data_IF_278788828285
#
_entry.id   IF_278788828285
#
_cell.length_a   1.000
_cell.length_b   1.000
_cell.length_c   1.000
_cell.angle_alpha   90.00
_cell.angle_beta   90.00
_cell.angle_gamma   90.00
#
_symmetry.space_group_name_H-M   'P 1'
#
loop_
_entity.id
_entity.type
_entity.pdbx_description
1 polymer ?
#
# COMPACT_ATOMS: atom_id res chain seq x y z
N UNK A 1 10.26 40.31 -57.40
CA UNK A 1 11.47 40.57 -56.61
C UNK A 1 11.00 41.15 -55.20
N UNK A 2 11.64 40.74 -54.01
CA UNK A 2 11.00 41.17 -52.55
C UNK A 2 9.36 40.47 -52.15
N UNK A 3 9.49 39.56 -51.19
CA UNK A 3 9.62 38.92 -50.27
C UNK A 3 8.49 39.01 -48.64
N UNK A 4 7.42 37.82 -49.09
CA UNK A 4 6.58 37.58 -48.38
C UNK A 4 7.20 37.42 -47.06
N UNK A 5 7.07 37.67 -45.63
CA UNK A 5 7.52 37.53 -44.97
C UNK A 5 6.19 36.92 -43.87
N UNK A 6 5.66 35.10 -44.06
CA UNK A 6 4.91 34.85 -43.87
C UNK A 6 5.44 34.42 -42.05
N UNK A 7 4.41 34.92 -41.07
CA UNK A 7 4.81 34.94 -39.42
C UNK A 7 3.85 34.00 -39.69
N UNK A 8 4.74 32.23 -38.95
CA UNK A 8 4.15 31.21 -38.68
C UNK A 8 4.09 31.80 -36.79
N UNK A 9 2.73 31.79 -36.85
CA UNK A 9 2.58 31.42 -35.50
C UNK A 9 2.08 30.04 -34.47
N UNK A 10 3.45 29.77 -34.47
CA UNK A 10 3.75 28.39 -33.28
C UNK A 10 2.98 28.96 -32.25
N UNK A 11 1.94 27.42 -32.11
CA UNK A 11 0.90 27.69 -31.32
C UNK A 11 1.32 26.26 -30.23
N UNK A 12 1.62 27.05 -29.27
CA UNK A 12 2.57 26.29 -28.24
C UNK A 12 1.08 25.82 -27.58
N UNK A 13 0.97 24.53 -27.85
CA UNK A 13 0.43 23.51 -27.02
C UNK A 13 0.87 23.56 -25.89
N UNK A 14 -0.17 24.40 -25.00
CA UNK A 14 0.51 24.49 -23.37
C UNK A 14 -0.09 23.11 -22.96
N UNK A 15 0.62 22.33 -23.52
CA UNK A 15 0.16 20.80 -22.48
C UNK A 15 0.21 21.05 -21.23
N UNK A 16 -1.63 21.00 -20.48
CA UNK A 16 -2.22 21.11 -18.77
C UNK A 16 -1.52 19.95 -18.86
N UNK A 17 -0.95 19.87 -17.65
CA UNK A 17 0.01 18.49 -17.09
C UNK A 17 -1.35 17.70 -16.57
N UNK A 18 -1.92 16.80 -17.14
CA UNK A 18 -2.68 16.08 -16.75
C UNK A 18 -2.80 15.81 -15.35
N UNK A 19 -3.86 16.08 -14.31
CA UNK A 19 -3.87 15.77 -12.74
C UNK A 19 -3.11 13.98 -12.47
N UNK A 20 -1.92 13.66 -12.21
CA UNK A 20 -2.06 12.09 -12.06
C UNK A 20 -3.39 11.71 -11.58
N UNK A 21 -4.00 10.55 -11.89
CA UNK A 21 -4.72 10.11 -11.28
C UNK A 21 -4.59 8.69 -10.14
N UNK A 22 -4.97 8.25 -9.35
CA UNK A 22 -4.97 7.36 -8.51
C UNK A 22 -4.85 6.13 -9.55
N UNK A 23 -3.92 5.20 -8.97
CA UNK A 23 -4.45 4.05 -10.03
C UNK A 23 -4.88 2.90 -9.09
N UNK A 24 -6.16 1.78 -9.99
CA UNK A 24 -6.59 0.98 -8.97
C UNK A 24 -5.50 0.11 -8.64
N UNK A 25 -5.73 -0.10 -7.64
CA UNK A 25 -4.72 -1.37 -6.38
C UNK A 25 -5.35 -2.75 -6.80
N UNK A 26 -4.72 -4.04 -7.10
CA UNK A 26 -5.22 -5.14 -6.82
C UNK A 26 -6.42 -5.16 -5.40
N UNK A 27 -7.28 -5.93 -5.78
CA UNK A 27 -8.46 -6.59 -4.65
C UNK A 27 -8.18 -7.50 -4.13
N UNK A 28 -7.16 -8.52 -4.50
CA UNK A 28 -7.21 -9.78 -4.56
C UNK A 28 -5.69 -10.02 -4.55
N UNK A 29 -5.13 -10.61 -3.58
CA UNK A 29 -3.74 -10.88 -3.73
C UNK A 29 -3.27 -11.81 -2.74
N UNK A 30 -1.93 -12.75 -2.83
CA UNK A 30 -1.32 -13.30 -1.64
C UNK A 30 0.05 -12.75 -1.80
N UNK A 31 0.95 -12.58 -0.83
CA UNK A 31 2.62 -11.97 -0.68
C UNK A 31 2.56 -12.55 0.94
N UNK A 32 4.09 -11.56 0.68
CA UNK A 32 4.95 -11.03 2.17
C UNK A 32 4.71 -10.10 2.53
N UNK A 33 4.63 -9.53 3.69
CA UNK A 33 4.95 -8.22 4.48
C UNK A 33 5.94 -7.81 5.54
N UNK A 34 6.97 -6.95 5.72
CA UNK A 34 7.39 -6.77 6.89
C UNK A 34 7.03 -5.18 7.34
N UNK A 35 5.91 -5.59 8.90
CA UNK A 35 5.80 -4.67 9.61
C UNK A 35 6.84 -4.11 10.45
N UNK A 36 7.14 -3.03 10.47
CA UNK A 36 7.68 -2.12 11.38
C UNK A 36 7.22 -1.50 12.45
N UNK A 37 7.04 -1.87 13.65
CA UNK A 37 6.27 -0.98 14.60
C UNK A 37 7.54 -0.03 15.60
N UNK A 38 7.20 1.83 15.39
CA UNK A 38 8.38 2.14 16.29
C UNK A 38 8.75 1.93 17.63
N UNK A 39 7.19 2.00 18.40
CA UNK A 39 7.27 2.11 19.85
C UNK A 39 8.09 0.29 20.64
N UNK A 40 8.05 -0.74 20.00
CA UNK A 40 9.11 -1.75 20.03
C UNK A 40 10.46 -2.10 19.23
N UNK A 41 10.70 -1.16 17.90
CA UNK A 41 11.19 -0.99 17.34
C UNK A 41 11.49 -2.73 16.17
N UNK A 42 10.44 -3.20 16.18
CA UNK A 42 10.66 -4.27 15.85
C UNK A 42 9.87 -4.48 14.51
N UNK A 43 10.89 -5.94 13.50
CA UNK A 43 10.28 -5.53 12.43
C UNK A 43 9.36 -6.86 12.42
N UNK A 44 8.40 -7.30 11.73
CA UNK A 44 7.89 -8.80 11.84
C UNK A 44 7.76 -9.15 10.49
N UNK A 45 8.11 -10.36 10.13
CA UNK A 45 7.48 -10.32 8.68
C UNK A 45 6.41 -11.72 8.50
N UNK A 46 6.16 -11.76 7.22
CA UNK A 46 4.62 -12.40 7.84
C UNK A 46 4.36 -12.93 5.88
N UNK A 47 3.73 -14.00 5.76
CA UNK A 47 2.85 -14.06 4.81
C UNK A 47 1.22 -13.78 4.98
N UNK A 48 0.49 -13.06 3.49
CA UNK A 48 -0.18 -11.80 3.63
C UNK A 48 -1.12 -12.57 2.77
N UNK A 49 -2.81 -12.98 2.49
CA UNK A 49 -3.85 -13.29 1.60
C UNK A 49 -4.75 -11.97 2.30
N UNK A 50 -4.71 -11.20 1.51
CA UNK A 50 -5.22 -10.01 0.99
C UNK A 50 -6.53 -10.27 0.83
N UNK A 51 -8.26 -10.01 0.55
CA UNK A 51 -9.11 -9.69 0.01
C UNK A 51 -9.86 -8.73 0.26
N UNK A 52 -9.89 -7.64 0.12
CA UNK A 52 -10.94 -6.62 -0.09
C UNK A 52 -12.30 -6.79 -0.57
N UNK A 53 -12.86 -7.55 -1.07
CA UNK A 53 -14.10 -7.30 -1.75
C UNK A 53 -15.17 -8.03 -0.56
N UNK A 54 -14.36 -8.61 0.61
CA UNK A 54 -14.62 -9.52 1.54
C UNK A 54 -14.82 -9.09 2.93
N UNK A 55 -13.53 -8.26 3.07
CA UNK A 55 -13.03 -7.00 4.17
C UNK A 55 -12.31 -8.19 4.76
N UNK A 56 -11.38 -8.81 4.17
CA UNK A 56 -10.83 -9.89 5.45
C UNK A 56 -8.83 -10.34 4.85
N UNK A 57 -8.53 -10.27 6.21
CA UNK A 57 -6.85 -10.38 5.64
C UNK A 57 -6.38 -11.08 6.87
N UNK A 58 -5.77 -12.20 6.44
CA UNK A 58 -4.98 -13.01 7.02
C UNK A 58 -3.63 -12.71 6.87
N UNK A 59 -2.68 -12.88 8.09
CA UNK A 59 -1.77 -12.61 8.74
C UNK A 59 -1.27 -13.60 9.40
N UNK A 60 0.45 -14.33 8.28
CA UNK A 60 0.87 -15.44 9.31
C UNK A 60 2.06 -15.42 9.78
N UNK A 61 2.41 -14.61 11.21
CA UNK A 61 4.12 -14.55 11.12
C UNK A 61 5.05 -15.45 10.73
N UNK A 62 6.15 -15.16 9.98
CA UNK A 62 7.14 -16.22 9.39
C UNK A 62 8.12 -16.41 11.00
N UNK A 63 8.30 -17.73 10.84
CA UNK A 63 9.45 -18.80 11.77
C UNK A 63 10.54 -17.96 11.01
N UNK A 64 11.60 -17.81 11.70
CA UNK A 64 12.65 -17.67 11.59
C UNK A 64 13.85 -18.72 12.62
N UNK A 65 14.13 -19.73 11.53
CA UNK A 65 15.17 -20.37 12.55
C UNK A 65 15.99 -19.77 14.02
N UNK A 66 15.59 -20.25 15.06
CA UNK A 66 16.81 -19.59 16.02
C UNK A 66 16.05 -18.30 16.95
N UNK A 67 14.88 -17.69 17.04
CA UNK A 67 14.62 -16.67 17.66
C UNK A 67 13.69 -17.73 18.95
N UNK A 68 14.98 -17.34 20.18
CA UNK A 68 14.30 -18.08 21.72
C UNK A 68 13.29 -17.30 22.48
N UNK A 69 12.43 -18.13 22.71
CA UNK A 69 11.08 -17.62 23.31
C UNK A 69 10.01 -16.54 22.48
N UNK A 70 10.49 -16.30 21.30
CA UNK A 70 9.26 -16.03 21.07
C UNK A 70 8.00 -16.75 19.99
N UNK A 71 6.88 -16.03 20.54
CA UNK A 71 5.94 -17.18 19.95
C UNK A 71 5.37 -16.05 18.32
N UNK A 72 4.64 -17.28 17.70
CA UNK A 72 4.43 -16.59 16.39
C UNK A 72 3.06 -16.70 16.10
N UNK A 73 2.46 -16.00 15.57
CA UNK A 73 0.93 -15.89 15.52
C UNK A 73 -0.05 -15.93 14.18
N UNK A 74 -1.02 -16.54 13.80
CA UNK A 74 -1.69 -15.97 13.10
C UNK A 74 -2.73 -15.33 13.52
N UNK A 75 -3.26 -14.45 12.38
CA UNK A 75 -4.05 -13.70 12.57
C UNK A 75 -5.38 -13.96 11.64
N UNK A 76 -6.62 -13.93 11.50
CA UNK A 76 -7.62 -13.67 10.47
C UNK A 76 -8.57 -13.00 11.23
N UNK A 77 -8.53 -11.90 10.59
CA UNK A 77 -9.56 -10.49 10.43
C UNK A 77 -10.58 -10.65 9.41
N UNK A 78 -11.65 -10.45 9.81
CA UNK A 78 -13.16 -10.37 9.26
C UNK A 78 -13.83 -9.49 9.83
N UNK A 79 -13.72 -8.26 8.99
CA UNK A 79 -13.98 -7.16 9.02
C UNK A 79 -15.81 -6.58 9.20
N UNK A 80 -16.17 -7.72 7.86
CA UNK A 80 -17.56 -7.70 8.07
C UNK A 80 -18.55 -8.57 9.52
N UNK A 81 -17.86 -9.18 10.20
CA UNK A 81 -18.09 -9.92 11.17
C UNK A 81 -18.12 -9.26 12.37
N UNK A 82 -17.16 -8.47 12.13
CA UNK A 82 -16.37 -7.52 13.65
C UNK A 82 -15.05 -8.19 14.51
N UNK A 83 -14.49 -9.55 14.05
CA UNK A 83 -13.83 -10.58 14.67
C UNK A 83 -12.53 -10.25 14.24
N UNK A 84 -11.66 -10.64 15.02
CA UNK A 84 -10.11 -11.13 14.85
C UNK A 84 -10.17 -12.86 15.31
N UNK A 85 -9.61 -13.43 14.67
CA UNK A 85 -9.12 -14.62 15.49
C UNK A 85 -7.35 -14.65 15.67
N UNK A 86 -6.82 -14.56 16.78
CA UNK A 86 -5.58 -14.75 16.99
C UNK A 86 -5.22 -16.04 17.81
N UNK A 87 -4.52 -16.84 16.73
CA UNK A 87 -3.80 -18.25 16.81
C UNK A 87 -2.35 -18.26 16.88
N UNK A 88 -1.93 -19.19 18.10
CA UNK A 88 -0.59 -19.38 18.31
C UNK A 88 0.06 -20.66 17.61
N UNK A 89 0.70 -20.38 16.78
CA UNK A 89 0.77 -21.17 15.80
C UNK A 89 1.52 -22.86 16.21
N UNK A 90 2.11 -22.88 17.17
CA UNK A 90 2.10 -24.48 17.62
C UNK A 90 1.24 -25.02 18.68
N UNK A 91 0.65 -24.59 19.97
CA UNK A 91 -0.38 -25.04 20.23
C UNK A 91 -1.43 -24.69 20.09
N UNK A 92 -2.11 -24.17 18.63
CA UNK A 92 -3.50 -24.09 18.32
C UNK A 92 -4.19 -23.31 19.18
N UNK A 93 -3.52 -22.48 20.28
CA UNK A 93 -4.49 -21.54 21.41
C UNK A 93 -5.29 -20.74 20.31
N UNK A 94 -6.37 -20.43 20.43
CA UNK A 94 -6.97 -19.70 19.31
C UNK A 94 -7.61 -18.69 20.60
N UNK A 95 -7.79 -17.10 20.37
CA UNK A 95 -8.40 -16.43 21.36
C UNK A 95 -9.38 -14.81 19.72
N UNK A 96 -10.25 -14.94 19.94
CA UNK A 96 -11.56 -14.05 19.37
C UNK A 96 -11.70 -12.94 20.15
N UNK A 97 -11.11 -11.97 19.09
CA UNK A 97 -11.37 -10.67 19.84
C UNK A 97 -12.04 -9.99 18.56
N UNK A 98 -13.00 -8.93 19.37
CA UNK A 98 -13.74 -7.88 18.70
C UNK A 98 -12.99 -6.98 18.09
N UNK A 99 -12.70 -6.64 16.43
CA UNK A 99 -12.44 -5.13 15.37
C UNK A 99 -12.86 -3.87 15.89
N UNK A 100 -12.42 -3.23 16.68
CA UNK A 100 -13.04 -1.65 16.36
C UNK A 100 -13.18 -1.21 15.56
N UNK A 101 -12.33 -1.02 14.95
CA UNK A 101 -11.07 -0.23 13.73
C UNK A 101 -12.24 -0.56 12.53
N UNK A 102 -12.47 0.40 11.68
CA UNK A 102 -12.99 0.01 10.33
C UNK A 102 -12.42 -0.97 9.40
N UNK A 103 -12.87 -1.04 8.41
CA UNK A 103 -11.97 -1.55 7.25
C UNK A 103 -11.64 -0.82 6.37
N UNK A 104 -10.20 -1.25 6.23
CA UNK A 104 -9.03 0.32 5.84
C UNK A 104 -8.60 -0.66 4.24
N UNK A 105 -8.88 -0.31 3.30
CA UNK A 105 -8.30 -1.11 2.07
C UNK A 105 -6.72 -0.59 1.68
N UNK A 106 -5.75 -1.89 1.59
CA UNK A 106 -4.52 -1.45 0.96
C UNK A 106 -4.30 -0.79 -0.82
N UNK A 107 -5.32 0.20 -0.61
CA UNK A 107 -5.18 0.77 -1.99
C UNK A 107 -5.03 2.55 -2.20
N UNK A 108 -5.58 3.40 -3.02
CA UNK A 108 -4.89 4.83 -2.99
C UNK A 108 -5.78 5.26 -3.04
N UNK A 109 -6.64 6.29 -1.64
CA UNK A 109 -7.78 6.89 -2.11
C UNK A 109 -7.83 8.08 -3.31
N UNK A 110 -9.24 8.08 -3.97
CA UNK A 110 -9.73 8.89 -5.25
C UNK A 110 -8.94 10.77 -4.87
N UNK A 111 -8.93 10.60 -3.44
CA UNK A 111 -9.19 12.22 -3.12
C UNK A 111 -7.36 12.50 -2.02
N UNK A 112 -6.76 11.44 -2.51
CA UNK A 112 -5.30 11.73 -2.34
C UNK A 112 -4.41 12.52 -2.74
N UNK A 113 -3.35 13.34 -2.49
CA UNK A 113 -2.40 14.10 -3.32
C UNK A 113 -0.98 13.32 -3.69
N UNK A 114 -1.26 13.44 -5.38
CA UNK A 114 -0.02 13.47 -5.70
C UNK A 114 1.52 13.78 -5.41
N UNK A 115 2.19 13.29 -4.64
CA UNK A 115 3.13 13.76 -3.95
C UNK A 115 4.46 13.83 -5.03
N UNK A 116 5.24 12.65 -5.63
CA UNK A 116 6.38 12.01 -6.48
C UNK A 116 6.07 10.80 -7.28
N UNK A 117 7.05 10.81 -8.25
CA UNK A 117 7.26 9.67 -8.98
C UNK A 117 8.38 9.42 -9.55
N UNK A 118 9.19 8.39 -9.01
CA UNK A 118 10.32 7.95 -8.77
C UNK A 118 10.92 6.74 -9.49
N UNK A 119 12.03 6.13 -10.13
CA UNK A 119 12.28 5.17 -9.66
C UNK A 119 13.41 4.14 -8.89
N UNK A 120 12.43 2.79 -8.38
CA UNK A 120 13.22 1.75 -7.42
C UNK A 120 14.49 0.85 -8.06
N UNK A 121 15.68 0.90 -8.36
CA UNK A 121 16.44 0.08 -8.76
C UNK A 121 17.79 0.61 -9.47
N UNK A 122 17.96 -0.19 -10.44
CA UNK A 122 19.44 0.87 -11.53
C UNK A 122 19.21 0.28 -12.81
N UNK A 123 19.48 0.85 -13.89
CA UNK A 123 19.43 0.89 -14.97
C UNK A 123 19.59 -0.82 -15.55
N UNK A 124 18.30 -1.32 -16.30
CA UNK A 124 18.34 -2.57 -16.46
C UNK A 124 17.35 -3.48 -15.21
N UNK A 125 17.33 -2.97 -14.16
CA UNK A 125 16.56 -3.74 -13.13
C UNK A 125 16.01 -2.66 -12.36
N UNK A 126 14.64 -2.38 -12.93
CA UNK A 126 14.32 -0.64 -12.01
C UNK A 126 12.34 -0.99 -11.87
N UNK A 127 11.77 -0.23 -11.01
CA UNK A 127 10.38 0.03 -11.17
C UNK A 127 10.22 1.50 -10.90
N UNK A 128 9.53 2.06 -11.65
CA UNK A 128 8.81 3.27 -11.02
C UNK A 128 7.44 2.83 -10.39
N UNK A 129 7.65 4.01 -9.39
CA UNK A 129 6.25 3.97 -8.43
C UNK A 129 6.11 5.25 -8.34
N UNK A 130 4.99 5.45 -7.77
CA UNK A 130 4.30 6.85 -7.28
C UNK A 130 4.26 6.87 -6.01
N UNK A 131 4.25 7.90 -5.23
CA UNK A 131 3.83 8.87 -4.13
C UNK A 131 2.87 9.55 -3.75
N UNK A 132 1.53 8.99 -3.05
CA UNK A 132 0.71 9.44 -2.56
C UNK A 132 0.36 9.42 -1.38
N UNK A 133 -0.31 11.13 -0.57
CA UNK A 133 -0.08 10.97 0.70
C UNK A 133 -1.96 12.18 1.06
N UNK A 134 -2.09 11.87 1.94
CA UNK A 134 -3.66 12.73 2.40
C UNK A 134 -3.12 14.04 2.93
N UNK A 135 -1.45 14.75 2.41
CA UNK A 135 -1.72 15.94 2.41
C UNK A 135 -2.55 17.00 2.28
N UNK A 136 -2.65 18.11 2.73
CA UNK A 136 -3.66 18.68 2.51
C UNK A 136 -2.65 20.44 1.82
N UNK A 137 -3.50 20.83 1.10
CA UNK A 137 -2.53 22.17 1.04
C UNK A 137 -2.44 23.24 2.37
N UNK A 138 -1.10 23.70 2.79
CA UNK A 138 -1.22 24.72 4.01
C UNK A 138 -2.28 26.00 2.77
N UNK A 139 -3.44 26.75 4.08
CA UNK A 139 -4.01 27.63 3.22
C UNK A 139 -3.18 28.59 2.42
N UNK A 140 -3.58 28.51 1.36
CA UNK A 140 -3.57 29.90 -0.02
C UNK A 140 -3.65 31.13 1.09
#
# INVERSE_FOLDING_TARGET
LLLLLGVFLLRGEAAAAARAEPCQAPRQWEGRTVFYEHGSGRNTRAAVSYDGPNQRLRILEERKALIPCKKFFEYILLYKDAVMFQIEQVTKLCSKIALTEPWDPYDIPANSTYEDQYYIGGPGDEVMVQEWSDRKPARK
#
